data_IF_197930186562
#
_entry.id   IF_197930186562
#
_cell.length_a   1.000
_cell.length_b   1.000
_cell.length_c   1.000
_cell.angle_alpha   90.00
_cell.angle_beta   90.00
_cell.angle_gamma   90.00
#
_symmetry.space_group_name_H-M   'P 1'
#
loop_
_entity.id
_entity.type
_entity.pdbx_description
1 polymer ?
#
# COMPACT_ATOMS: atom_id res chain seq x y z
N UNK A 1 11.70 0.32 -17.27
CA UNK A 1 11.99 0.81 -15.61
C UNK A 1 11.84 -0.01 -14.70
N UNK A 2 12.28 -0.95 -14.04
CA UNK A 2 12.17 -2.11 -13.03
C UNK A 2 12.13 -1.03 -11.67
N UNK A 3 12.92 -0.45 -11.49
CA UNK A 3 12.71 0.51 -10.47
C UNK A 3 11.48 1.15 -9.74
N UNK A 4 10.87 1.70 -10.69
CA UNK A 4 9.48 2.01 -11.01
C UNK A 4 8.07 1.19 -10.07
N UNK A 5 8.53 0.16 -10.46
CA UNK A 5 7.39 -0.93 -10.28
C UNK A 5 8.22 -1.00 -8.63
N UNK A 6 9.10 -1.50 -8.59
CA UNK A 6 9.16 -2.02 -7.04
C UNK A 6 8.34 -0.58 -5.81
N UNK A 7 9.43 0.54 -6.37
CA UNK A 7 9.08 1.44 -5.65
C UNK A 7 7.06 1.72 -5.37
N UNK A 8 6.56 1.35 -6.10
CA UNK A 8 5.16 1.34 -6.21
C UNK A 8 4.63 0.24 -5.45
N UNK A 9 5.08 -0.85 -5.20
CA UNK A 9 4.82 -1.91 -4.58
C UNK A 9 5.23 -1.82 -2.75
N UNK A 10 6.45 -0.95 -3.06
CA UNK A 10 6.76 -1.09 -1.53
C UNK A 10 5.68 -0.06 -1.18
N UNK A 11 5.33 1.16 -1.74
CA UNK A 11 4.44 1.92 -0.99
C UNK A 11 3.11 1.39 -1.25
N UNK A 12 2.43 0.53 -1.68
CA UNK A 12 1.02 0.16 -1.87
C UNK A 12 1.46 -0.93 -0.40
N UNK A 13 1.84 -1.82 0.23
CA UNK A 13 2.91 -2.56 1.38
C UNK A 13 2.77 -1.48 2.49
N UNK A 14 3.17 -0.26 2.67
CA UNK A 14 3.41 0.41 3.35
C UNK A 14 2.00 1.16 3.86
N UNK A 15 1.67 1.38 2.68
CA UNK A 15 -0.20 1.34 3.24
C UNK A 15 -0.73 0.72 3.48
N UNK A 16 -0.96 -0.17 2.98
CA UNK A 16 -1.19 -1.55 3.63
C UNK A 16 -0.88 -1.91 5.13
N UNK A 17 0.08 -1.32 5.72
CA UNK A 17 0.85 -2.25 7.00
C UNK A 17 0.14 -0.77 7.69
N UNK A 18 0.23 0.51 7.24
CA UNK A 18 -0.38 1.74 7.71
C UNK A 18 -2.15 1.49 8.25
N UNK A 19 -2.79 1.18 7.57
CA UNK A 19 -4.29 1.11 7.35
C UNK A 19 -4.39 -0.33 8.33
N UNK A 20 -4.04 -1.55 8.27
CA UNK A 20 -3.88 -2.79 9.17
C UNK A 20 -3.44 -2.18 10.50
N UNK A 21 -2.33 -1.30 10.81
CA UNK A 21 -2.24 -0.79 12.28
C UNK A 21 -3.53 0.16 12.84
N UNK A 22 -3.82 1.00 12.10
CA UNK A 22 -4.65 1.98 12.53
C UNK A 22 -6.07 1.43 12.62
N UNK A 23 -6.81 0.57 11.61
CA UNK A 23 -7.90 -0.48 11.93
C UNK A 23 -7.65 -1.08 13.22
N UNK A 24 -6.56 -2.23 13.39
CA UNK A 24 -6.52 -2.71 14.34
C UNK A 24 -6.04 -2.15 16.25
N UNK A 25 -5.52 -1.24 16.08
CA UNK A 25 -5.17 -0.50 16.85
C UNK A 25 -5.97 0.73 17.68
N UNK A 26 -6.23 1.43 16.56
CA UNK A 26 -7.27 2.10 16.65
C UNK A 26 -8.82 2.16 16.90
N UNK A 27 -8.91 1.13 16.01
CA UNK A 27 -10.73 0.98 15.56
C UNK A 27 -10.94 2.32 14.92
N UNK A 28 -10.51 2.31 13.80
CA UNK A 28 -10.60 3.74 12.93
C UNK A 28 -11.45 2.66 11.76
N UNK A 29 -12.38 3.42 11.40
CA UNK A 29 -12.62 2.65 9.84
C UNK A 29 -12.14 3.22 8.66
N UNK A 30 -12.16 2.50 7.35
CA UNK A 30 -11.19 3.24 6.05
C UNK A 30 -11.32 4.14 5.47
N UNK A 31 -12.62 4.74 6.14
CA UNK A 31 -13.13 6.50 5.52
C UNK A 31 -12.49 7.23 6.31
N UNK A 32 -12.24 6.88 7.56
CA UNK A 32 -11.40 7.98 8.73
C UNK A 32 -9.87 7.87 8.65
N UNK A 33 -9.38 6.86 8.34
CA UNK A 33 -7.75 6.07 8.03
C UNK A 33 -7.91 7.26 6.69
N UNK A 34 -8.29 6.91 5.34
CA UNK A 34 -8.48 7.81 4.38
C UNK A 34 -8.01 8.79 4.26
N UNK A 35 -8.86 9.69 5.10
CA UNK A 35 -8.72 11.11 4.85
C UNK A 35 -7.96 11.65 5.94
N UNK A 36 -7.57 11.02 7.20
CA UNK A 36 -6.90 11.89 8.39
C UNK A 36 -5.62 11.15 8.48
N UNK A 37 -4.95 9.88 7.34
CA UNK A 37 -3.84 9.29 7.47
C UNK A 37 -3.60 9.68 5.86
N UNK A 38 -3.84 8.76 4.75
CA UNK A 38 -2.92 8.00 3.57
C UNK A 38 -3.54 9.41 2.69
N UNK A 39 -4.59 10.46 2.30
CA UNK A 39 -4.60 11.25 1.44
C UNK A 39 -4.02 12.45 1.96
N UNK A 40 -3.07 12.90 3.06
CA UNK A 40 -2.43 13.79 2.76
C UNK A 40 -0.92 13.55 2.82
N UNK A 41 -0.62 12.22 3.28
CA UNK A 41 0.76 11.81 3.17
C UNK A 41 1.21 11.31 1.91
N UNK A 42 0.12 10.43 0.53
CA UNK A 42 0.20 9.82 -0.20
C UNK A 42 -0.26 10.89 -1.29
N UNK A 43 -1.43 11.50 -1.50
CA UNK A 43 -2.00 12.09 -2.14
C UNK A 43 -2.66 11.30 -3.37
N UNK A 44 -2.94 10.41 -2.61
CA UNK A 44 -4.22 9.27 -3.90
C UNK A 44 -5.41 9.68 -3.70
N UNK A 45 -6.30 9.51 -4.23
CA UNK A 45 -7.87 9.35 -4.11
C UNK A 45 -8.09 8.30 -3.72
N UNK A 46 -9.12 8.17 -3.57
CA UNK A 46 -10.22 6.73 -2.03
C UNK A 46 -10.58 5.59 -3.06
N UNK A 47 -10.54 5.69 -4.58
CA UNK A 47 -10.67 4.77 -5.60
C UNK A 47 -9.08 3.93 -5.52
N UNK A 48 -7.86 4.79 -5.55
CA UNK A 48 -6.50 4.40 -5.97
C UNK A 48 -6.49 3.47 -4.68
N UNK A 49 -6.85 4.21 -3.22
CA UNK A 49 -6.34 3.19 -2.10
C UNK A 49 -7.18 2.02 -1.84
N UNK A 50 -9.16 2.06 -2.43
CA UNK A 50 -8.99 0.80 -2.31
C UNK A 50 -8.59 -0.53 -3.20
N UNK A 51 -8.29 -0.01 -4.20
CA UNK A 51 -7.37 -0.71 -5.09
C UNK A 51 -6.23 -1.27 -5.03
N UNK A 52 -5.41 -0.51 -3.82
CA UNK A 52 -4.41 -1.11 -3.31
C UNK A 52 -4.49 -1.87 -1.81
N UNK A 53 -5.16 -1.70 -1.11
CA UNK A 53 -5.88 -2.60 -0.44
C UNK A 53 -5.78 -3.77 -0.81
N UNK A 54 -6.69 -4.14 -1.68
CA UNK A 54 -7.19 -5.54 -2.45
C UNK A 54 -5.98 -6.27 -3.23
N UNK A 55 -4.54 -5.52 -3.90
CA UNK A 55 -3.69 -5.60 -4.90
C UNK A 55 -2.58 -6.51 -4.22
N UNK A 56 -2.65 -7.83 -4.45
CA UNK A 56 -1.48 -8.77 -3.89
C UNK A 56 0.67 -8.08 -3.40
N UNK A 57 0.81 -7.16 -3.30
CA UNK A 57 1.66 -6.46 -3.35
C UNK A 57 2.97 -6.73 -2.68
N UNK A 58 3.11 -7.81 -1.85
CA UNK A 58 3.96 -8.54 -1.38
C UNK A 58 4.08 -9.79 -2.21
N UNK A 59 3.13 -10.51 -2.99
CA UNK A 59 3.56 -11.64 -3.73
C UNK A 59 4.14 -10.84 -4.58
N UNK A 60 3.77 -10.12 -5.34
CA UNK A 60 4.34 -9.07 -6.53
C UNK A 60 5.79 -8.78 -6.40
N UNK A 61 6.47 -8.52 -5.40
CA UNK A 61 7.30 -7.40 -4.74
C UNK A 61 8.32 -9.04 -4.42
N UNK A 62 8.13 -10.15 -3.84
CA UNK A 62 8.76 -11.78 -3.83
C UNK A 62 9.24 -11.94 -5.44
N UNK A 63 8.22 -12.01 -5.93
CA UNK A 63 8.74 -12.30 -7.87
C UNK A 63 9.37 -11.20 -8.24
N UNK A 64 9.82 -9.98 -8.30
CA UNK A 64 10.44 -9.30 -9.09
C UNK A 64 11.63 -9.18 -8.03
N UNK A 65 11.88 -9.81 -6.74
CA UNK A 65 13.41 -9.60 -6.10
C UNK A 65 14.04 -11.14 -6.79
N UNK A 66 12.93 -12.36 -6.58
CA UNK A 66 13.71 -13.35 -7.30
C UNK A 66 14.13 -13.66 -8.61
N UNK A 67 13.30 -12.37 -9.28
CA UNK A 67 13.83 -12.00 -10.71
C UNK A 67 15.01 -11.27 -10.80
N UNK A 68 15.48 -10.59 -10.24
CA UNK A 68 16.73 -10.04 -10.49
C UNK A 68 18.09 -10.82 -9.61
N UNK A 69 17.37 -12.11 -9.27
CA UNK A 69 18.78 -12.59 -8.69
C UNK A 69 18.81 -14.00 -9.49
N UNK A 70 18.62 -13.60 -10.73
CA UNK A 70 19.21 -14.73 -11.39
C UNK A 70 19.49 -14.13 -12.88
#
# INVERSE_FOLDING_TARGET
MAYNKINLLTKIIEIQQLTLHLYHKVGLTYKEIFWQHIHPKYHICYRTFHTYLGTPAKRELKQLQSNEKN
#
